data_IF_826443339736
#
_entry.id   IF_826443339736
#
_cell.length_a   1.000
_cell.length_b   1.000
_cell.length_c   1.000
_cell.angle_alpha   90.00
_cell.angle_beta   90.00
_cell.angle_gamma   90.00
#
_symmetry.space_group_name_H-M   'P 1'
#
loop_
_entity.id
_entity.type
_entity.pdbx_description
1 polymer ?
#
# COMPACT_ATOMS: atom_id res chain seq x y z
N UNK A 1 -16.11 14.27 28.44
CA UNK A 1 -15.71 13.64 29.90
C UNK A 1 -16.70 13.59 30.79
N UNK A 2 -17.82 13.75 30.50
CA UNK A 2 -19.46 13.61 31.59
C UNK A 2 -19.87 12.36 31.26
N UNK A 3 -19.89 11.32 30.47
CA UNK A 3 -20.45 9.75 30.55
C UNK A 3 -19.81 8.95 31.69
N UNK A 4 -18.54 8.92 31.51
CA UNK A 4 -18.05 8.49 32.08
C UNK A 4 -18.09 8.07 33.99
N UNK A 5 -18.68 9.39 34.97
CA UNK A 5 -19.10 9.65 35.60
C UNK A 5 -19.91 9.56 36.27
N UNK A 6 -21.31 9.16 35.60
CA UNK A 6 -22.32 8.88 36.13
C UNK A 6 -22.61 7.14 35.43
N UNK A 7 -22.14 6.82 35.12
CA UNK A 7 -22.08 5.04 35.34
C UNK A 7 -21.02 4.20 36.52
N UNK A 8 -20.35 5.73 36.45
CA UNK A 8 -19.38 4.85 38.19
C UNK A 8 -19.74 4.89 39.16
N UNK A 9 -20.71 6.66 39.10
CA UNK A 9 -21.60 6.80 40.45
C UNK A 9 -22.77 6.02 41.04
N UNK A 10 -23.46 5.49 39.48
CA UNK A 10 -24.60 4.35 39.71
C UNK A 10 -24.14 2.88 40.04
N UNK A 11 -22.85 2.37 39.72
CA UNK A 11 -22.30 1.38 40.17
C UNK A 11 -21.89 0.97 41.58
N UNK A 12 -21.46 2.13 41.95
CA UNK A 12 -20.84 2.21 43.49
C UNK A 12 -21.86 2.70 44.43
N UNK A 13 -23.08 3.64 43.98
CA UNK A 13 -24.26 3.45 44.64
C UNK A 13 -24.82 1.83 44.98
N UNK A 14 -25.21 1.22 43.70
CA UNK A 14 -25.46 -0.46 44.08
C UNK A 14 -24.53 -1.22 45.03
N UNK A 15 -23.28 -1.04 44.69
CA UNK A 15 -23.12 -1.54 45.72
C UNK A 15 -22.85 -1.61 47.52
N UNK A 16 -23.49 -0.19 47.50
CA UNK A 16 -23.38 0.08 49.47
C UNK A 16 -24.54 -0.36 50.21
N UNK A 17 -25.95 -0.44 49.08
CA UNK A 17 -27.32 -0.20 49.71
C UNK A 17 -28.07 -1.63 49.44
N UNK A 18 -26.88 -2.55 49.11
CA UNK A 18 -27.30 -4.28 49.13
C UNK A 18 -27.47 -4.40 50.64
N UNK A 19 -28.75 -5.28 51.02
CA UNK A 19 -29.26 -5.73 51.62
C UNK A 19 -28.48 -7.02 51.85
N UNK A 20 -27.47 -7.58 53.15
CA UNK A 20 -26.86 -9.21 52.78
C UNK A 20 -28.07 -10.30 53.35
N UNK A 21 -29.11 -9.79 53.36
CA UNK A 21 -29.97 -11.16 53.51
C UNK A 21 -31.14 -11.21 51.86
N UNK A 22 -31.04 -10.51 50.94
CA UNK A 22 -31.80 -10.96 49.72
C UNK A 22 -31.10 -11.83 48.99
N UNK A 23 -31.70 -13.52 49.02
CA UNK A 23 -31.26 -14.34 48.17
C UNK A 23 -31.42 -14.23 46.46
N UNK A 24 -31.88 -13.47 45.89
CA UNK A 24 -32.49 -13.01 44.75
C UNK A 24 -31.27 -12.18 44.00
N UNK A 25 -30.10 -11.23 45.07
CA UNK A 25 -29.45 -10.74 44.29
C UNK A 25 -28.20 -11.40 44.19
N UNK A 26 -27.95 -12.72 44.72
CA UNK A 26 -26.98 -14.05 44.75
C UNK A 26 -26.91 -14.38 43.86
N UNK A 27 -28.14 -15.00 43.14
CA UNK A 27 -28.15 -15.87 41.92
C UNK A 27 -28.11 -15.04 40.80
N UNK A 28 -28.36 -13.85 40.98
CA UNK A 28 -28.38 -12.82 39.80
C UNK A 28 -26.68 -12.54 39.58
N UNK A 29 -26.03 -12.66 40.29
CA UNK A 29 -24.57 -12.26 40.35
C UNK A 29 -23.82 -13.62 40.35
N UNK A 30 -23.96 -14.58 40.64
CA UNK A 30 -23.87 -15.78 40.14
C UNK A 30 -23.94 -16.12 38.98
N UNK A 31 -25.03 -15.94 38.16
CA UNK A 31 -25.64 -16.07 36.69
C UNK A 31 -24.40 -14.78 35.69
N UNK A 32 -24.07 -14.02 36.33
CA UNK A 32 -23.14 -12.78 35.83
C UNK A 32 -22.08 -13.23 35.30
N UNK A 33 -21.33 -13.68 36.90
CA UNK A 33 -19.97 -14.66 36.76
C UNK A 33 -20.07 -15.71 36.32
N UNK A 34 -20.78 -16.63 36.17
CA UNK A 34 -21.34 -17.65 35.12
C UNK A 34 -20.94 -17.23 34.09
N UNK A 35 -22.20 -16.66 33.22
CA UNK A 35 -22.04 -16.21 32.00
C UNK A 35 -20.43 -15.63 31.43
N UNK A 36 -20.02 -14.39 32.48
CA UNK A 36 -19.03 -14.09 32.20
C UNK A 36 -17.68 -15.20 31.94
N UNK A 37 -17.52 -15.93 32.85
CA UNK A 37 -16.61 -16.94 32.42
C UNK A 37 -17.10 -17.91 30.98
N UNK A 38 -18.15 -18.34 31.14
CA UNK A 38 -18.70 -18.52 29.60
C UNK A 38 -18.27 -18.44 28.27
N UNK A 39 -18.56 -16.61 28.28
CA UNK A 39 -17.70 -15.76 27.63
C UNK A 39 -16.35 -16.13 27.17
N UNK A 40 -15.60 -15.79 28.39
CA UNK A 40 -14.40 -15.75 28.50
C UNK A 40 -13.60 -17.01 27.98
N UNK A 41 -14.26 -18.44 28.19
CA UNK A 41 -13.26 -19.61 27.81
C UNK A 41 -13.94 -19.76 26.35
N UNK A 42 -15.10 -19.06 25.77
CA UNK A 42 -15.78 -18.86 24.25
C UNK A 42 -14.52 -18.20 23.46
N UNK A 43 -13.63 -17.32 23.91
CA UNK A 43 -12.87 -16.24 23.42
C UNK A 43 -11.55 -17.16 23.65
N UNK A 44 -11.21 -17.65 24.94
CA UNK A 44 -9.85 -18.37 25.09
C UNK A 44 -9.86 -19.64 24.22
N UNK A 45 -10.94 -20.30 24.24
CA UNK A 45 -10.72 -21.57 23.06
C UNK A 45 -10.20 -21.59 22.28
N UNK A 46 -10.26 -20.42 20.98
CA UNK A 46 -9.20 -20.68 20.18
C UNK A 46 -7.89 -20.55 20.00
N UNK A 47 -7.24 -20.46 21.01
CA UNK A 47 -6.11 -19.77 21.07
C UNK A 47 -5.30 -21.38 21.48
N UNK A 48 -6.11 -22.53 22.13
CA UNK A 48 -6.04 -23.33 22.52
C UNK A 48 -5.25 -24.84 20.61
N UNK A 49 -6.28 -23.84 19.67
CA UNK A 49 -6.00 -24.90 18.59
C UNK A 49 -4.65 -23.96 17.30
N UNK A 50 -3.21 -24.77 17.46
CA UNK A 50 -2.30 -24.44 16.97
C UNK A 50 -2.67 -24.57 15.59
N UNK A 51 -2.09 -23.12 14.85
CA UNK A 51 -2.26 -23.32 13.36
C UNK A 51 -1.91 -24.05 12.38
N UNK A 52 -2.09 -24.98 10.93
CA UNK A 52 -1.64 -25.74 10.25
C UNK A 52 -0.68 -24.94 9.54
N UNK A 53 0.37 -25.52 9.20
CA UNK A 53 2.01 -24.76 7.89
C UNK A 53 0.64 -25.33 6.76
N UNK A 54 0.31 -23.60 6.10
CA UNK A 54 -0.23 -24.07 4.72
C UNK A 54 0.37 -23.57 3.43
N UNK A 55 0.51 -23.59 2.69
CA UNK A 55 0.40 -22.73 1.19
C UNK A 55 -1.09 -21.83 0.56
N UNK A 56 -1.12 -20.89 0.50
CA UNK A 56 -2.05 -20.71 -0.47
C UNK A 56 -1.56 -20.18 -2.02
N UNK A 57 -2.33 -20.21 -2.64
CA UNK A 57 -2.41 -20.03 -4.42
C UNK A 57 -3.30 -18.98 -4.47
N UNK A 58 -2.88 -17.81 -5.39
CA UNK A 58 -3.51 -17.27 -5.94
C UNK A 58 -3.29 -16.68 -7.60
N UNK A 59 -4.33 -16.25 -8.01
CA UNK A 59 -4.17 -16.06 -9.28
C UNK A 59 -3.73 -14.51 -9.78
N UNK A 60 -2.41 -14.22 -10.29
CA UNK A 60 -2.19 -12.78 -10.55
C UNK A 60 -3.11 -12.18 -12.00
N UNK A 61 -3.43 -13.26 -12.64
CA UNK A 61 -4.23 -12.49 -13.51
C UNK A 61 -5.30 -11.76 -13.79
N UNK A 62 -5.86 -10.70 -14.38
CA UNK A 62 -6.88 -9.79 -14.36
C UNK A 62 -8.22 -9.84 -13.21
N UNK A 63 -8.69 -11.40 -13.48
CA UNK A 63 -9.94 -12.07 -12.98
C UNK A 63 -9.72 -12.51 -11.69
N UNK A 64 -8.49 -12.61 -11.19
CA UNK A 64 -8.26 -13.13 -9.88
C UNK A 64 -9.22 -14.78 -9.45
N UNK A 65 -9.69 -15.43 -10.37
CA UNK A 65 -10.18 -16.97 -10.40
C UNK A 65 -8.93 -17.70 -11.02
N UNK A 66 -9.18 -19.10 -9.65
CA UNK A 66 -8.52 -20.21 -10.00
C UNK A 66 -9.28 -21.09 -10.51
N UNK A 67 -9.18 -21.91 -11.58
CA UNK A 67 -9.61 -22.80 -12.17
C UNK A 67 -9.57 -24.22 -11.02
N UNK A 68 -11.43 -24.58 -11.12
CA UNK A 68 -11.67 -25.74 -10.36
C UNK A 68 -10.51 -27.13 -10.30
N UNK A 69 -10.21 -27.37 -11.43
CA UNK A 69 -8.93 -28.39 -11.74
C UNK A 69 -7.97 -28.43 -11.41
N UNK A 70 -7.50 -26.61 -10.79
CA UNK A 70 -6.38 -26.58 -10.26
C UNK A 70 -5.61 -27.50 -9.11
N UNK A 71 -6.83 -27.14 -7.83
CA UNK A 71 -6.47 -28.39 -6.69
C UNK A 71 -6.24 -29.77 -6.97
N UNK A 72 -6.76 -30.53 -8.15
CA UNK A 72 -6.64 -31.57 -7.88
C UNK A 72 -5.27 -32.08 -8.49
N UNK A 73 -5.00 -31.37 -9.87
CA UNK A 73 -3.34 -30.82 -10.67
C UNK A 73 -2.16 -30.67 -9.46
N UNK A 74 -2.65 -29.75 -8.91
CA UNK A 74 -1.84 -29.46 -7.41
C UNK A 74 -1.73 -30.40 -6.28
N UNK A 75 -2.29 -31.56 -6.08
CA UNK A 75 -2.83 -32.55 -5.00
C UNK A 75 -2.01 -33.48 -6.09
N UNK A 76 -2.12 -33.72 -7.35
CA UNK A 76 -1.23 -34.87 -7.83
C UNK A 76 0.25 -34.43 -7.70
N UNK A 77 0.58 -33.39 -7.89
CA UNK A 77 1.85 -32.99 -8.50
C UNK A 77 2.62 -32.75 -7.25
N UNK A 78 2.12 -32.64 -6.37
CA UNK A 78 2.86 -33.04 -4.56
C UNK A 78 2.42 -34.07 -4.70
N UNK A 79 2.17 -34.85 -4.46
CA UNK A 79 1.91 -35.96 -4.24
C UNK A 79 2.74 -37.54 -4.66
N UNK A 80 2.85 -36.74 -6.40
CA UNK A 80 3.88 -37.45 -7.10
C UNK A 80 5.28 -37.28 -6.91
N UNK A 81 5.74 -36.34 -5.91
CA UNK A 81 6.38 -35.89 -5.65
C UNK A 81 6.91 -36.61 -3.99
N UNK A 82 6.12 -37.39 -3.58
CA UNK A 82 6.14 -37.48 -1.78
C UNK A 82 6.38 -36.65 -0.89
N UNK A 83 5.32 -35.38 -1.46
CA UNK A 83 5.10 -34.70 -0.42
C UNK A 83 3.33 -35.21 0.24
N UNK A 84 3.50 -35.03 1.37
CA UNK A 84 2.08 -35.71 2.22
C UNK A 84 1.02 -34.35 2.00
N UNK A 85 0.28 -34.24 1.99
CA UNK A 85 -1.04 -33.12 2.38
C UNK A 85 -1.59 -33.61 3.31
N UNK A 86 -1.87 -32.50 4.00
CA UNK A 86 -3.32 -32.72 5.20
C UNK A 86 -4.47 -32.48 5.32
N UNK A 87 -4.62 -31.89 4.20
CA UNK A 87 -6.06 -31.46 3.68
C UNK A 87 -5.89 -30.09 2.18
N UNK A 88 -6.85 -30.23 1.55
CA UNK A 88 -6.45 -29.11 0.60
C UNK A 88 -8.82 -28.21 0.40
N UNK A 89 -8.24 -27.12 0.13
CA UNK A 89 -9.64 -26.33 0.26
C UNK A 89 -9.68 -24.79 -0.83
N UNK A 90 -10.21 -25.37 -2.03
CA UNK A 90 -10.51 -24.43 -2.84
C UNK A 90 -11.85 -23.90 -2.87
N UNK A 91 -11.64 -22.35 -3.08
CA UNK A 91 -12.40 -20.99 -3.10
C UNK A 91 -12.16 -20.67 -4.42
N UNK A 92 -13.35 -19.84 -5.15
CA UNK A 92 -12.64 -19.87 -6.26
C UNK A 92 -11.61 -18.55 -6.81
N UNK A 93 -11.23 -17.47 -5.25
CA UNK A 93 -10.18 -16.37 -5.40
C UNK A 93 -8.53 -17.31 -4.82
N UNK A 94 -9.04 -18.49 -3.91
CA UNK A 94 -7.27 -18.77 -3.66
C UNK A 94 -7.40 -20.82 -3.70
N UNK A 95 -6.51 -21.26 -3.63
CA UNK A 95 -6.73 -22.72 -3.01
C UNK A 95 -5.77 -22.70 -1.69
N UNK A 96 -5.96 -23.12 -0.87
CA UNK A 96 -5.55 -23.41 0.42
C UNK A 96 -4.67 -24.84 0.43
N UNK A 97 -3.78 -24.95 0.58
CA UNK A 97 -3.35 -26.48 0.89
C UNK A 97 -2.23 -26.37 2.25
N UNK A 98 -2.90 -27.33 3.19
CA UNK A 98 -2.26 -27.59 4.25
C UNK A 98 -1.26 -28.94 4.52
N UNK A 99 -0.21 -28.79 5.27
CA UNK A 99 0.58 -29.66 5.62
C UNK A 99 0.72 -30.10 7.31
N UNK A 100 1.65 -31.21 7.31
CA UNK A 100 1.93 -31.67 8.75
C UNK A 100 2.97 -30.99 9.17
N UNK A 101 4.20 -30.47 8.75
CA UNK A 101 5.21 -29.87 8.99
C UNK A 101 5.41 -28.24 8.03
N UNK A 102 6.71 -27.27 8.42
CA UNK A 102 7.12 -26.41 8.14
C UNK A 102 8.26 -26.91 6.84
N UNK A 103 8.48 -27.87 7.05
CA UNK A 103 9.92 -28.35 6.34
C UNK A 103 9.12 -29.54 4.44
N UNK A 104 7.56 -29.71 5.13
CA UNK A 104 7.05 -30.39 3.71
C UNK A 104 6.25 -29.06 3.35
N UNK A 105 5.81 -27.94 4.03
CA UNK A 105 5.39 -26.76 3.30
C UNK A 105 6.41 -25.92 2.68
N UNK A 106 8.08 -25.90 2.99
CA UNK A 106 8.65 -25.03 2.03
C UNK A 106 9.02 -25.87 1.19
N UNK A 107 9.03 -27.16 1.01
CA UNK A 107 9.17 -28.08 0.08
C UNK A 107 8.42 -27.98 -1.29
N UNK A 108 7.01 -27.89 -0.60
CA UNK A 108 5.77 -27.67 -1.65
C UNK A 108 5.88 -26.71 -2.72
N UNK A 109 6.16 -25.37 -1.84
CA UNK A 109 6.28 -24.33 -2.51
C UNK A 109 7.29 -24.06 -3.38
N UNK A 110 8.80 -24.62 -3.25
CA UNK A 110 9.59 -24.68 -4.24
C UNK A 110 9.19 -25.81 -5.50
N UNK A 111 8.56 -26.34 -5.00
CA UNK A 111 7.96 -27.46 -6.23
C UNK A 111 7.06 -26.57 -7.19
N UNK A 112 5.97 -26.03 -6.34
CA UNK A 112 4.67 -25.11 -6.97
C UNK A 112 5.38 -24.00 -7.75
N UNK A 113 6.11 -23.36 -7.25
CA UNK A 113 6.85 -22.33 -8.18
C UNK A 113 6.57 -22.88 -9.42
N UNK A 114 7.86 -23.52 -9.15
CA UNK A 114 8.84 -23.93 -10.28
C UNK A 114 7.90 -24.91 -11.43
N UNK A 115 6.82 -24.98 -11.18
CA UNK A 115 5.56 -26.28 -11.92
C UNK A 115 4.80 -25.24 -12.66
N UNK A 116 4.24 -24.43 -11.49
CA UNK A 116 3.22 -23.26 -12.11
C UNK A 116 3.16 -22.31 -12.99
N UNK A 117 4.51 -21.44 -12.70
CA UNK A 117 4.87 -20.72 -13.21
C UNK A 117 6.35 -20.87 -13.78
N UNK A 118 6.26 -21.97 -14.61
CA UNK A 118 7.20 -22.53 -15.55
C UNK A 118 7.90 -21.30 -16.84
N UNK A 119 6.51 -21.30 -17.67
CA UNK A 119 6.71 -20.33 -19.08
C UNK A 119 6.15 -19.03 -18.67
N UNK A 120 5.24 -18.70 -17.72
CA UNK A 120 4.81 -17.23 -17.16
C UNK A 120 4.38 -16.93 -15.80
N UNK A 121 4.63 -16.20 -15.30
CA UNK A 121 4.18 -15.62 -13.80
C UNK A 121 2.81 -16.01 -13.42
N UNK A 122 2.01 -16.60 -13.56
CA UNK A 122 -0.03 -16.86 -13.28
C UNK A 122 0.21 -17.17 -11.85
N UNK A 123 0.86 -17.32 -10.99
CA UNK A 123 0.14 -17.71 -10.08
C UNK A 123 1.28 -17.21 -8.74
N UNK A 124 0.81 -17.16 -7.71
CA UNK A 124 1.56 -16.60 -6.57
C UNK A 124 1.14 -18.01 -5.68
N UNK A 125 2.01 -18.50 -4.81
CA UNK A 125 2.54 -19.23 -3.80
C UNK A 125 2.76 -18.91 -2.88
N UNK A 126 1.87 -18.31 -1.63
CA UNK A 126 2.48 -17.92 -0.39
C UNK A 126 2.53 -18.94 0.94
N UNK A 127 3.59 -18.41 1.62
CA UNK A 127 3.54 -19.06 2.74
C UNK A 127 2.30 -19.06 3.70
N UNK A 128 1.72 -19.57 4.02
CA UNK A 128 0.25 -19.18 5.23
C UNK A 128 0.06 -20.15 6.72
N UNK A 129 0.03 -19.90 7.28
CA UNK A 129 -1.01 -20.48 8.46
C UNK A 129 -2.44 -20.68 8.57
N UNK A 130 -2.90 -21.58 8.41
CA UNK A 130 -4.21 -21.62 8.15
C UNK A 130 -4.57 -22.43 10.16
N UNK A 131 -5.57 -21.43 10.12
CA UNK A 131 -6.29 -21.59 11.39
C UNK A 131 -7.10 -23.29 11.08
N UNK A 132 -7.01 -23.40 12.60
CA UNK A 132 -7.62 -24.87 13.21
C UNK A 132 -8.91 -25.04 13.98
N UNK A 133 -8.93 -23.86 14.38
CA UNK A 133 -10.41 -23.27 15.32
C UNK A 133 -11.37 -24.37 14.43
N UNK A 134 -12.14 -24.76 15.16
CA UNK A 134 -13.49 -25.30 14.51
C UNK A 134 -14.84 -24.56 14.20
N UNK A 135 -15.32 -24.95 13.14
CA UNK A 135 -16.21 -23.46 12.53
C UNK A 135 -17.45 -23.26 13.72
N UNK A 136 -17.95 -24.13 14.54
CA UNK A 136 -18.89 -23.58 15.42
C UNK A 136 -18.35 -22.28 16.30
N UNK A 137 -17.57 -22.71 16.82
CA UNK A 137 -16.51 -22.03 17.51
C UNK A 137 -16.16 -20.21 16.47
N UNK A 138 -15.57 -20.28 15.68
CA UNK A 138 -15.74 -19.04 14.40
C UNK A 138 -16.65 -18.85 14.32
N UNK A 139 -18.13 -18.97 14.34
CA UNK A 139 -19.35 -18.31 14.26
C UNK A 139 -19.82 -18.05 15.27
N UNK A 140 -19.59 -18.15 16.88
CA UNK A 140 -19.48 -17.79 17.83
C UNK A 140 -19.06 -16.36 18.01
N UNK A 141 -18.06 -15.69 16.61
CA UNK A 141 -16.80 -14.63 17.03
C UNK A 141 -15.69 -15.10 17.88
N UNK A 142 -15.38 -16.57 17.61
CA UNK A 142 -14.11 -16.48 18.32
C UNK A 142 -12.92 -16.35 17.64
N UNK A 143 -12.38 -16.40 17.56
CA UNK A 143 -10.95 -16.13 16.69
C UNK A 143 -9.09 -16.20 17.46
N UNK A 144 -8.83 -16.54 17.18
CA UNK A 144 -7.45 -16.75 17.69
C UNK A 144 -6.98 -15.52 17.88
N UNK A 145 -5.84 -15.63 18.57
CA UNK A 145 -5.02 -14.56 19.01
C UNK A 145 -3.82 -13.89 18.09
N UNK A 146 -4.15 -12.92 17.42
CA UNK A 146 -2.91 -12.92 16.10
C UNK A 146 -1.30 -12.55 17.22
N UNK A 147 -1.15 -13.31 16.45
CA UNK A 147 0.78 -13.53 17.06
C UNK A 147 1.15 -12.02 16.32
N UNK A 148 1.72 -10.91 17.19
CA UNK A 148 2.61 -10.31 16.47
C UNK A 148 4.07 -11.10 16.08
N UNK A 149 4.95 -10.32 15.13
CA UNK A 149 6.27 -10.49 14.55
C UNK A 149 7.19 -11.76 16.12
N UNK A 150 7.18 -10.70 17.06
CA UNK A 150 7.80 -11.79 18.46
C UNK A 150 7.72 -12.97 18.51
N UNK A 151 6.28 -13.38 17.95
CA UNK A 151 5.71 -14.77 18.30
C UNK A 151 5.70 -15.54 17.08
N UNK A 152 5.69 -15.27 16.04
CA UNK A 152 5.00 -16.07 14.86
C UNK A 152 6.18 -15.78 14.16
N UNK A 153 7.23 -14.98 14.05
CA UNK A 153 8.11 -14.84 13.26
C UNK A 153 7.86 -13.90 11.99
N UNK A 154 8.44 -13.12 11.45
CA UNK A 154 8.61 -12.58 9.94
C UNK A 154 9.52 -11.45 9.76
N UNK A 155 9.06 -10.73 8.94
CA UNK A 155 9.97 -10.06 8.35
C UNK A 155 9.11 -8.68 8.77
N UNK A 156 10.20 -7.39 9.63
CA UNK A 156 9.64 -6.06 9.67
C UNK A 156 10.69 -4.98 8.65
N UNK A 157 10.04 -4.64 7.70
CA UNK A 157 10.32 -3.50 7.02
C UNK A 157 9.77 -1.66 7.46
N UNK A 158 11.11 -1.24 7.74
CA UNK A 158 11.13 0.31 7.74
C UNK A 158 11.15 0.99 6.44
N UNK A 159 10.25 1.48 5.56
CA UNK A 159 10.56 1.93 4.68
C UNK A 159 10.58 3.84 4.83
N UNK A 160 11.31 4.15 3.93
CA UNK A 160 11.50 5.19 3.97
C UNK A 160 10.69 5.82 2.49
N UNK A 161 10.16 7.36 2.36
CA UNK A 161 9.16 7.48 1.35
C UNK A 161 10.12 8.77 0.95
N UNK A 162 10.14 9.14 -0.08
CA UNK A 162 11.12 9.89 -0.60
C UNK A 162 10.28 11.39 -0.86
N UNK A 163 9.83 12.13 -0.18
CA UNK A 163 8.96 13.25 -0.30
C UNK A 163 8.95 14.73 -1.08
N UNK A 164 10.29 14.50 -0.83
CA UNK A 164 11.90 15.67 -1.47
C UNK A 164 11.47 15.01 -3.25
N UNK A 165 11.30 14.27 -3.28
CA UNK A 165 11.17 13.75 -4.90
C UNK A 165 9.56 14.05 -5.51
N UNK A 166 8.43 13.70 -4.30
CA UNK A 166 7.46 14.40 -4.62
C UNK A 166 6.98 15.76 -4.90
N UNK A 167 7.61 16.37 -4.28
CA UNK A 167 8.00 18.01 -4.56
C UNK A 167 8.54 18.27 -5.68
N UNK A 168 9.53 17.76 -5.82
CA UNK A 168 10.27 17.79 -7.40
C UNK A 168 8.88 17.83 -8.20
N UNK A 169 8.89 16.79 -8.61
CA UNK A 169 8.02 16.04 -9.75
C UNK A 169 6.69 17.34 -9.52
N UNK A 170 6.28 17.74 -8.53
CA UNK A 170 5.04 18.90 -8.73
C UNK A 170 5.96 20.02 -9.21
N UNK A 171 6.72 20.44 -8.48
CA UNK A 171 7.46 21.53 -9.13
C UNK A 171 7.76 21.65 -10.70
N UNK A 172 8.25 20.83 -11.20
CA UNK A 172 8.80 20.38 -12.38
C UNK A 172 7.32 20.70 -13.59
N UNK A 173 6.42 20.19 -13.23
CA UNK A 173 4.56 19.77 -13.59
C UNK A 173 4.60 21.23 -13.96
N UNK A 174 4.65 21.56 -12.89
CA UNK A 174 3.98 23.67 -12.80
C UNK A 174 4.81 24.52 -13.62
N UNK A 175 6.45 24.04 -13.18
CA UNK A 175 6.85 24.95 -14.46
C UNK A 175 6.98 24.45 -15.90
N UNK A 176 6.23 23.36 -16.66
CA UNK A 176 5.77 22.81 -17.68
C UNK A 176 4.40 24.13 -18.13
N UNK A 177 3.73 23.83 -16.97
CA UNK A 177 2.42 24.67 -16.86
C UNK A 177 2.69 26.39 -17.01
N UNK A 178 3.88 27.24 -16.36
CA UNK A 178 3.77 28.12 -16.29
C UNK A 178 4.47 28.59 -17.53
N UNK A 179 5.64 28.13 -18.05
CA UNK A 179 6.26 28.20 -20.04
C UNK A 179 4.98 28.29 -20.70
N UNK A 180 4.07 27.10 -20.42
CA UNK A 180 2.61 27.43 -21.86
C UNK A 180 1.81 28.87 -20.82
N UNK A 181 1.70 29.19 -20.37
CA UNK A 181 1.20 30.28 -19.71
C UNK A 181 2.05 31.53 -20.43
N UNK A 182 3.32 31.52 -20.08
CA UNK A 182 3.95 32.78 -20.42
C UNK A 182 3.72 32.97 -22.15
N UNK A 183 3.50 31.46 -22.96
CA UNK A 183 4.08 31.59 -24.48
C UNK A 183 2.51 31.72 -24.83
N UNK A 184 1.38 31.65 -24.42
CA UNK A 184 0.29 31.64 -24.58
C UNK A 184 0.08 33.92 -24.53
N UNK A 185 0.39 34.13 -23.20
CA UNK A 185 0.76 35.63 -23.38
C UNK A 185 1.80 36.42 -24.23
N UNK A 186 2.40 35.68 -25.03
CA UNK A 186 3.99 36.02 -25.81
C UNK A 186 4.62 36.86 -24.71
N UNK A 187 4.85 36.49 -23.46
CA UNK A 187 6.04 36.88 -22.48
C UNK A 187 6.70 36.32 -23.05
N UNK A 188 8.13 37.06 -23.22
CA UNK A 188 9.35 36.25 -23.37
C UNK A 188 10.01 36.28 -22.53
N UNK A 189 10.65 34.79 -21.96
CA UNK A 189 11.38 34.81 -20.89
C UNK A 189 12.91 34.07 -21.42
N UNK A 190 13.97 34.72 -20.44
CA UNK A 190 14.90 34.04 -20.98
C UNK A 190 15.08 32.23 -20.95
N UNK A 191 15.50 32.02 -21.73
CA UNK A 191 15.81 30.35 -22.15
C UNK A 191 16.71 29.31 -21.17
N UNK A 192 16.15 28.83 -20.09
CA UNK A 192 17.29 28.36 -19.23
C UNK A 192 16.83 26.56 -19.33
N UNK A 193 17.65 25.62 -19.02
CA UNK A 193 17.80 24.53 -18.98
C UNK A 193 16.45 23.94 -17.78
N UNK A 194 16.63 24.79 -17.25
CA UNK A 194 15.96 24.42 -15.39
C UNK A 194 15.60 25.62 -15.34
N UNK A 195 14.37 25.62 -14.47
CA UNK A 195 14.01 26.69 -13.71
C UNK A 195 14.00 26.30 -12.54
N UNK A 196 13.79 25.20 -12.10
CA UNK A 196 14.12 24.67 -10.55
C UNK A 196 15.31 24.64 -9.95
N UNK A 197 15.34 25.45 -9.03
CA UNK A 197 16.63 25.87 -8.42
C UNK A 197 16.25 25.87 -6.57
N UNK A 198 16.64 24.38 -5.99
CA UNK A 198 16.16 23.87 -4.77
C UNK A 198 15.01 23.55 -4.79
N UNK A 199 14.43 24.55 -3.52
CA UNK A 199 12.57 24.30 -3.54
C UNK A 199 11.92 25.18 -4.20
N UNK A 200 12.55 25.92 -5.78
CA UNK A 200 12.03 27.21 -5.89
C UNK A 200 11.80 27.16 -7.44
N UNK A 201 10.55 27.96 -7.70
CA UNK A 201 10.51 27.72 -9.24
C UNK A 201 11.67 29.42 -9.60
N UNK A 202 12.77 29.57 -10.83
CA UNK A 202 12.97 30.70 -10.50
C UNK A 202 13.24 30.87 -12.29
N UNK A 203 12.67 31.77 -12.62
CA UNK A 203 11.96 32.35 -14.45
C UNK A 203 12.87 33.68 -14.13
N UNK A 204 13.51 34.09 -15.28
CA UNK A 204 14.43 35.53 -15.71
C UNK A 204 13.87 36.11 -17.04
N UNK A 205 13.76 37.60 -16.70
CA UNK A 205 13.05 38.39 -17.86
C UNK A 205 14.00 39.50 -18.73
N UNK A 206 13.98 39.68 -19.42
CA UNK A 206 15.00 40.65 -20.51
C UNK A 206 14.88 42.47 -19.43
N UNK A 207 13.35 42.54 -18.79
CA UNK A 207 13.34 43.98 -18.33
C UNK A 207 12.17 43.79 -17.13
N UNK A 208 12.14 44.92 -16.60
CA UNK A 208 10.97 44.54 -15.00
C UNK A 208 9.92 44.82 -15.66
N UNK A 209 9.97 45.21 -16.70
CA UNK A 209 8.02 45.61 -17.31
C UNK A 209 7.60 43.92 -17.59
N UNK A 210 8.86 43.22 -18.40
CA UNK A 210 8.10 41.95 -18.94
C UNK A 210 8.09 40.81 -17.40
N UNK A 211 8.80 41.53 -16.68
CA UNK A 211 8.65 40.78 -15.32
C UNK A 211 7.55 40.88 -14.88
N UNK A 212 6.80 42.57 -14.79
CA UNK A 212 5.68 42.66 -13.87
C UNK A 212 4.25 41.91 -14.60
N UNK A 213 4.30 42.33 -16.07
CA UNK A 213 3.52 41.35 -16.75
C UNK A 213 3.54 39.63 -16.59
N UNK A 214 4.36 38.87 -16.20
CA UNK A 214 4.75 37.99 -16.16
C UNK A 214 4.17 37.24 -14.62
N UNK A 215 4.36 38.35 -14.08
CA UNK A 215 3.48 38.00 -12.31
C UNK A 215 2.01 38.28 -12.83
N UNK A 216 1.61 39.14 -13.31
CA UNK A 216 0.06 39.33 -13.82
C UNK A 216 -0.57 38.27 -14.17
N UNK A 217 0.55 37.58 -15.20
CA UNK A 217 -0.62 36.75 -16.71
C UNK A 217 -0.05 35.35 -15.44
N UNK A 218 0.73 34.91 -14.77
CA UNK A 218 0.48 33.93 -13.70
C UNK A 218 -0.57 33.59 -12.38
N UNK A 219 -1.00 34.87 -12.03
CA UNK A 219 -1.57 35.05 -10.58
C UNK A 219 -2.27 33.96 -10.52
N UNK A 220 -3.66 33.56 -11.71
CA UNK A 220 -4.12 32.58 -11.38
C UNK A 220 -3.88 31.35 -11.30
N UNK A 221 -2.51 31.04 -12.03
CA UNK A 221 -1.86 29.71 -12.46
C UNK A 221 -1.23 29.80 -10.96
N UNK A 222 -0.59 30.33 -10.48
CA UNK A 222 0.62 30.16 -9.33
C UNK A 222 -0.20 30.69 -7.59
N UNK A 223 -1.29 30.65 -7.90
CA UNK A 223 -2.20 30.76 -6.34
C UNK A 223 -1.54 30.39 -5.28
N UNK A 224 -1.37 28.82 -5.59
CA UNK A 224 -0.69 27.92 -4.55
C UNK A 224 0.78 28.94 -3.91
N UNK A 225 1.46 29.59 -4.75
CA UNK A 225 2.65 30.34 -4.97
C UNK A 225 2.93 31.44 -4.19
N UNK A 226 4.38 31.20 -3.30
CA UNK A 226 4.48 33.02 -3.18
C UNK A 226 5.22 33.12 -4.53
N UNK A 227 4.83 34.05 -4.96
CA UNK A 227 5.81 34.95 -5.69
C UNK A 227 6.45 36.22 -5.35
N UNK A 228 7.30 36.27 -5.76
CA UNK A 228 8.20 37.08 -5.38
C UNK A 228 9.12 37.59 -6.66
N UNK A 229 9.37 39.28 -6.57
CA UNK A 229 10.43 39.51 -7.46
C UNK A 229 11.90 39.57 -7.12
N UNK A 230 13.16 38.64 -8.14
CA UNK A 230 13.74 38.65 -7.40
C UNK A 230 14.90 38.94 -8.91
N UNK A 231 15.93 39.03 -8.18
CA UNK A 231 17.30 39.17 -9.49
C UNK A 231 17.60 37.29 -10.07
N UNK A 232 17.41 37.05 -10.81
CA UNK A 232 17.88 35.50 -11.65
C UNK A 232 18.86 35.64 -12.23
N UNK A 233 20.03 34.97 -12.56
CA UNK A 233 21.46 35.57 -13.29
C UNK A 233 21.97 36.97 -13.73
N UNK A 234 22.10 37.94 -12.82
CA UNK A 234 21.71 39.06 -12.87
C UNK A 234 20.68 39.60 -13.77
N UNK A 235 19.55 39.16 -14.36
CA UNK A 235 18.34 39.63 -14.94
C UNK A 235 17.54 40.00 -13.47
N UNK A 236 16.15 40.45 -14.02
CA UNK A 236 14.74 41.23 -13.94
C UNK A 236 14.08 39.51 -13.88
N UNK A 237 13.79 38.93 -12.44
CA UNK A 237 13.36 37.79 -12.65
C UNK A 237 12.28 37.50 -11.81
N UNK A 238 11.50 36.56 -11.64
CA UNK A 238 10.44 35.93 -10.54
C UNK A 238 10.92 34.89 -9.98
N UNK A 239 10.52 34.57 -8.07
CA UNK A 239 10.87 33.65 -7.96
C UNK A 239 9.61 32.99 -7.16
N UNK A 240 9.34 31.94 -7.67
CA UNK A 240 8.24 31.09 -7.37
C UNK A 240 8.23 30.31 -6.23
N UNK A 241 7.61 30.51 -4.95
CA UNK A 241 7.94 29.16 -3.93
C UNK A 241 6.62 28.22 -3.13
N UNK A 242 6.33 27.36 -3.43
CA UNK A 242 5.34 26.30 -2.88
C UNK A 242 5.36 27.34 -1.20
N UNK A 243 3.31 27.47 -1.15
CA UNK A 243 3.43 27.84 0.03
C UNK A 243 3.69 26.48 1.58
N UNK A 244 3.71 27.11 2.31
CA UNK A 244 3.98 26.01 2.96
C UNK A 244 2.44 24.77 3.34
N UNK A 245 1.29 25.15 3.28
CA UNK A 245 0.19 24.43 3.53
C UNK A 245 0.20 23.36 2.39
N UNK A 246 0.73 24.17 0.74
CA UNK A 246 0.49 23.24 0.04
C UNK A 246 1.82 22.18 -0.09
N UNK A 247 2.93 22.13 0.54
CA UNK A 247 4.07 21.73 0.67
C UNK A 247 3.55 20.27 1.63
N UNK A 248 2.80 20.72 2.40
CA UNK A 248 2.30 19.51 3.11
C UNK A 248 1.17 18.75 2.92
N UNK A 249 0.39 19.52 1.93
CA UNK A 249 -0.48 18.97 1.57
C UNK A 249 0.28 17.41 0.24
N UNK A 250 1.27 17.97 -0.80
CA UNK A 250 1.68 17.19 -1.44
C UNK A 250 2.30 16.41 -1.33
N UNK A 251 2.89 16.30 0.57
CA UNK A 251 3.87 15.44 1.36
C UNK A 251 2.60 14.44 1.84
N UNK A 252 1.71 14.98 2.36
CA UNK A 252 0.84 14.13 3.25
C UNK A 252 -0.25 13.30 1.77
N UNK A 253 -0.37 13.75 0.35
CA UNK A 253 -1.20 12.91 -0.27
C UNK A 253 -0.04 11.61 -1.26
N UNK A 254 1.23 12.19 -1.08
CA UNK A 254 2.32 11.20 -1.56
C UNK A 254 2.45 10.07 -0.51
N UNK A 255 2.43 10.24 1.02
CA UNK A 255 1.99 8.91 1.97
C UNK A 255 1.34 8.24 1.95
N UNK A 256 0.44 9.19 1.43
CA UNK A 256 -1.26 8.75 1.94
C UNK A 256 -1.53 7.59 0.31
N UNK A 257 -1.16 7.83 -0.37
CA UNK A 257 -1.21 7.13 -1.60
C UNK A 257 0.42 6.07 -1.68
N UNK A 258 1.20 6.26 -1.37
CA UNK A 258 2.50 4.86 -1.13
C UNK A 258 1.88 4.15 0.43
N UNK A 259 1.09 4.60 1.37
CA UNK A 259 0.20 3.74 2.21
C UNK A 259 -0.72 2.67 1.61
N UNK A 260 -1.08 3.46 0.38
CA UNK A 260 -2.59 2.44 -0.21
C UNK A 260 -1.69 1.38 -1.04
N UNK A 261 -1.06 2.14 -1.65
CA UNK A 261 0.20 1.15 -3.26
C UNK A 261 0.85 -0.06 -2.04
N UNK A 262 1.04 0.39 -0.75
CA UNK A 262 1.97 -0.94 0.02
C UNK A 262 1.23 -1.85 0.33
N UNK A 263 -0.06 -1.42 0.90
CA UNK A 263 -1.02 -1.98 1.09
C UNK A 263 -2.07 -3.43 -0.01
N UNK A 264 -1.77 -2.59 -0.97
CA UNK A 264 -2.46 -3.30 -2.11
C UNK A 264 -1.46 -4.48 -2.23
N UNK A 265 -0.26 -3.92 -2.53
CA UNK A 265 1.02 -5.14 -3.01
C UNK A 265 1.04 -6.19 -1.96
N UNK A 266 1.23 -5.38 -0.51
CA UNK A 266 1.28 -6.61 0.70
C UNK A 266 0.11 -7.65 0.37
N UNK A 267 -1.19 -7.18 0.56
CA UNK A 267 -2.22 -8.04 -0.25
C UNK A 267 -1.84 -9.07 -1.00
N UNK A 268 -1.62 -9.09 -2.20
CA UNK A 268 -0.90 -9.29 -3.56
C UNK A 268 -0.50 -10.92 -2.55
N UNK A 269 0.92 -10.77 -2.12
CA UNK A 269 1.83 -11.31 -1.35
C UNK A 269 0.97 -12.75 -0.42
N UNK A 270 -0.67 -12.48 -0.23
CA UNK A 270 -1.48 -13.48 -0.11
C UNK A 270 -1.33 -13.56 2.01
N UNK A 271 -0.04 -12.53 2.20
CA UNK A 271 0.41 -12.66 3.98
C UNK A 271 -1.07 -12.66 4.69
N UNK A 272 -1.04 -13.45 5.85
CA UNK A 272 -1.65 -13.24 7.01
C UNK A 272 -2.02 -12.28 7.69
N UNK A 273 -2.56 -11.31 7.46
CA UNK A 273 -2.76 -10.12 8.48
C UNK A 273 -1.57 -9.27 8.22
N UNK A 274 -0.83 -9.20 7.25
CA UNK A 274 0.14 -7.54 7.71
C UNK A 274 -0.43 -6.47 7.74
N UNK A 275 0.85 -5.90 8.75
CA UNK A 275 0.49 -4.60 9.13
C UNK A 275 1.16 -3.31 8.07
N UNK A 276 0.77 -2.71 7.36
CA UNK A 276 0.66 -1.13 7.06
C UNK A 276 0.34 -0.34 7.37
N UNK A 277 1.52 0.71 8.73
CA UNK A 277 0.93 1.62 8.78
C UNK A 277 1.92 3.04 8.81
N UNK A 278 1.71 4.18 8.78
CA UNK A 278 2.44 5.49 8.52
C UNK A 278 3.43 5.19 10.00
N UNK A 279 4.83 5.84 10.29
CA UNK A 279 5.65 5.96 11.07
C UNK A 279 6.17 6.99 11.03
N UNK A 280 5.45 8.35 11.82
CA UNK A 280 5.99 9.83 11.45
C UNK A 280 5.53 10.64 10.47
N UNK A 281 6.10 11.18 9.76
CA UNK A 281 5.55 11.70 8.37
C UNK A 281 6.27 11.85 7.03
N UNK A 282 7.45 10.81 7.10
CA UNK A 282 7.96 10.20 5.96
C UNK A 282 8.26 8.79 5.91
N UNK A 283 7.90 7.74 7.18
CA UNK A 283 8.34 6.20 7.12
C UNK A 283 6.61 5.81 7.30
N UNK A 284 6.79 4.56 6.59
CA UNK A 284 5.81 3.62 6.84
C UNK A 284 6.69 2.06 6.98
N UNK A 285 5.80 1.32 7.86
CA UNK A 285 6.17 0.02 8.74
C UNK A 285 5.60 -0.90 8.23
N UNK A 286 5.87 -1.87 7.30
CA UNK A 286 5.72 -2.96 6.59
C UNK A 286 6.14 -4.30 7.62
N UNK A 287 4.97 -4.71 8.21
CA UNK A 287 4.99 -6.22 9.01
C UNK A 287 4.45 -7.20 8.54
N UNK A 288 4.89 -8.45 8.15
CA UNK A 288 4.79 -9.61 7.06
C UNK A 288 4.88 -10.72 8.12
N UNK A 289 4.12 -11.22 8.90
CA UNK A 289 4.35 -12.61 9.87
C UNK A 289 3.72 -13.58 9.07
N UNK A 290 4.95 -14.55 9.50
CA UNK A 290 5.13 -15.43 8.93
C UNK A 290 6.15 -16.01 7.45
N UNK A 291 6.60 -14.70 7.06
CA UNK A 291 7.13 -14.79 5.84
C UNK A 291 8.93 -15.18 6.27
N UNK A 292 9.10 -15.74 5.46
CA UNK A 292 10.86 -16.22 5.80
C UNK A 292 11.54 -15.79 5.05
N UNK A 293 11.19 -15.46 3.90
CA UNK A 293 12.41 -15.12 2.66
C UNK A 293 11.70 -13.74 2.37
N UNK A 294 12.71 -13.11 3.14
CA UNK A 294 12.80 -11.20 2.60
C UNK A 294 13.50 -10.74 1.25
N UNK A 295 13.78 -11.55 0.59
CA UNK A 295 14.11 -11.43 -0.66
C UNK A 295 13.06 -11.65 -1.81
N UNK A 296 12.13 -12.40 -1.47
CA UNK A 296 10.84 -12.15 -2.55
C UNK A 296 10.02 -11.25 -1.82
N UNK A 297 10.07 -11.00 -0.84
CA UNK A 297 9.19 -9.36 -0.03
C UNK A 297 9.67 -8.12 -0.88
N UNK A 298 10.93 -7.93 -0.56
CA UNK A 298 11.73 -6.90 -1.22
C UNK A 298 10.99 -6.91 -2.96
N UNK A 299 11.43 -8.01 -3.25
CA UNK A 299 11.05 -8.01 -4.74
C UNK A 299 9.90 -7.34 -5.00
N UNK A 300 8.32 -8.22 -4.63
CA UNK A 300 7.17 -7.50 -4.72
C UNK A 300 7.05 -6.29 -4.09
N UNK A 301 7.49 -5.36 -3.00
CA UNK A 301 7.48 -4.39 -2.29
C UNK A 301 8.09 -3.15 -3.11
N UNK A 302 9.43 -4.06 -4.32
CA UNK A 302 10.00 -2.88 -5.13
C UNK A 302 9.48 -3.01 -6.33
N UNK A 303 8.20 -3.93 -6.66
CA UNK A 303 7.45 -3.78 -8.41
C UNK A 303 7.37 -2.16 -8.61
N UNK A 304 7.73 -1.34 -8.67
CA UNK A 304 6.94 0.13 -9.21
C UNK A 304 6.63 -0.13 -10.82
N UNK A 305 5.69 -0.09 -10.63
CA UNK A 305 4.99 -0.13 -12.11
C UNK A 305 4.54 1.23 -12.23
N UNK A 306 5.08 2.31 -12.56
CA UNK A 306 4.76 3.60 -12.88
C UNK A 306 3.55 3.49 -14.08
N UNK A 307 2.40 4.09 -14.23
CA UNK A 307 1.82 3.91 -15.63
C UNK A 307 1.65 5.59 -16.06
N UNK A 308 2.61 5.06 -17.38
CA UNK A 308 2.35 6.38 -17.85
C UNK A 308 1.94 5.85 -19.58
N UNK A 309 0.94 7.08 -19.86
CA UNK A 309 0.30 7.44 -20.90
C UNK A 309 1.25 8.58 -21.65
N UNK A 310 2.20 7.97 -22.94
CA UNK A 310 2.81 8.59 -23.90
C UNK A 310 2.99 8.09 -25.00
N UNK A 311 2.39 9.06 -26.01
CA UNK A 311 2.23 9.05 -27.40
C UNK A 311 2.88 8.32 -28.11
N UNK A 312 2.64 7.49 -29.09
CA UNK A 312 3.33 6.45 -29.74
C UNK A 312 3.98 7.78 -31.46
N UNK A 313 4.86 8.11 -30.94
CA UNK A 313 6.17 8.94 -31.52
C UNK A 313 5.80 8.75 -34.04
N UNK A 314 5.35 9.72 -34.20
CA UNK A 314 5.04 9.80 -35.32
C UNK A 314 6.34 10.29 -36.08
N UNK A 315 6.22 10.03 -37.80
CA UNK A 315 7.47 9.97 -38.54
C UNK A 315 8.07 11.42 -38.28
N UNK A 316 7.71 12.16 -38.16
CA UNK A 316 8.01 13.36 -37.70
C UNK A 316 9.26 14.21 -36.16
N UNK A 317 8.74 13.19 -35.70
CA UNK A 317 9.28 13.59 -33.94
C UNK A 317 10.56 13.08 -34.45
N UNK A 318 11.47 14.14 -33.78
CA UNK A 318 13.02 14.28 -33.42
C UNK A 318 13.20 12.73 -32.85
N UNK A 319 14.68 12.01 -32.94
CA UNK A 319 14.78 11.22 -32.14
C UNK A 319 15.60 11.21 -30.72
N UNK A 320 15.63 12.58 -30.84
CA UNK A 320 16.13 13.22 -29.37
C UNK A 320 15.35 13.02 -28.34
N UNK A 321 13.57 13.07 -28.81
CA UNK A 321 12.50 12.94 -28.14
C UNK A 321 11.50 11.69 -27.95
N UNK A 322 12.46 10.64 -28.56
CA UNK A 322 12.24 9.57 -28.53
C UNK A 322 12.59 8.61 -27.84
N UNK A 323 11.93 7.38 -27.33
CA UNK A 323 12.26 6.13 -26.57
C UNK A 323 11.61 5.12 -27.27
N UNK A 324 12.17 3.85 -27.95
CA UNK A 324 11.53 2.94 -28.09
C UNK A 324 11.71 1.95 -26.85
N UNK A 325 10.85 0.94 -26.69
CA UNK A 325 10.04 -0.18 -26.12
C UNK A 325 10.10 -1.16 -27.02
N UNK A 326 10.01 -2.48 -26.34
CA UNK A 326 9.61 -3.64 -26.88
C UNK A 326 8.16 -4.07 -26.15
N UNK A 327 6.75 -4.40 -27.25
CA UNK A 327 6.03 -4.57 -26.74
C UNK A 327 5.49 -6.19 -27.94
N UNK A 328 5.15 -7.05 -26.98
CA UNK A 328 5.00 -8.69 -27.73
C UNK A 328 5.25 -8.66 -29.44
N UNK A 329 7.25 -8.44 -29.16
CA UNK A 329 7.82 -8.90 -30.10
C UNK A 329 8.43 -7.81 -30.94
N UNK A 330 7.69 -6.89 -31.12
CA UNK A 330 7.47 -5.23 -31.56
C UNK A 330 8.49 -4.52 -31.14
N UNK A 331 9.23 -3.62 -31.75
CA UNK A 331 9.57 -2.01 -31.21
C UNK A 331 8.63 -1.29 -31.64
N UNK A 332 7.99 -0.40 -30.30
CA UNK A 332 7.47 0.44 -30.32
C UNK A 332 8.33 2.23 -29.62
N UNK A 333 8.14 3.05 -30.69
CA UNK A 333 8.55 4.16 -30.51
C UNK A 333 7.54 5.42 -29.66
N UNK A 334 8.50 5.68 -28.63
CA UNK A 334 7.02 6.33 -27.86
C UNK A 334 7.69 7.63 -27.63
N UNK A 335 6.94 9.03 -27.24
CA UNK A 335 7.62 10.03 -27.31
C UNK A 335 7.82 10.34 -25.86
N UNK A 336 9.17 11.31 -25.26
CA UNK A 336 9.86 11.13 -24.09
C UNK A 336 8.61 11.69 -23.08
N UNK A 337 8.22 12.61 -23.66
CA UNK A 337 6.80 13.32 -22.56
C UNK A 337 5.71 12.73 -22.32
N UNK A 338 5.38 12.28 -21.30
CA UNK A 338 4.19 11.70 -20.45
C UNK A 338 2.85 12.89 -20.96
N UNK A 339 1.64 12.49 -21.23
CA UNK A 339 0.57 12.78 -21.18
C UNK A 339 0.08 13.24 -20.07
N UNK A 340 -0.09 11.91 -19.30
CA UNK A 340 -0.60 11.18 -18.23
C UNK A 340 -0.41 10.42 -17.53
N UNK A 341 0.32 10.73 -16.12
CA UNK A 341 0.57 9.61 -15.27
C UNK A 341 -0.80 9.08 -14.16
N UNK A 342 -0.30 8.09 -13.68
CA UNK A 342 -1.20 7.14 -13.50
C UNK A 342 -2.08 7.88 -11.95
N UNK A 343 -1.04 8.70 -11.60
CA UNK A 343 -1.64 9.11 -10.46
C UNK A 343 -2.95 10.31 -10.56
N UNK A 344 -2.85 11.04 -12.11
CA UNK A 344 -4.02 11.68 -12.31
C UNK A 344 -4.59 10.84 -13.38
N UNK A 345 -5.24 9.49 -12.91
CA UNK A 345 -6.31 9.04 -13.58
C UNK A 345 -7.45 8.45 -12.63
N UNK A 346 -8.37 8.93 -12.27
CA UNK A 346 -9.19 8.46 -11.03
C UNK A 346 -10.49 7.96 -11.79
#
# INVERSE_FOLDING_TARGET
>A
MALGSLIGDRLIRMGRDADPSAPEDFRLRFAILVLALVLGVIYAAPNLFTPDYALQLRSVVSDGRLSPQLEGRVTEALTSRGIAIKSSEYVPDRLLVRFASGDEQLRAKSILEAWLNRDETRYVVALNLASTTPAWLERLGGKPMSLGLDLSGGIHFLLEVDLDSAVRDRLEADAENFRRVLRDNRLRYQAAEEWLVEDSLQVAFMDAATRDAAEDALADTAAEYEVQAATVRGLAGLELRLRTEELDEIRDYAMSQNLASLRNRVNELGVSEPLVQAAGRSRIIVDLPGVQDSADAKRILNKFANLEFRLVAGPDVSAARTERYEYEGREVVLERSNIVTGDRVT
#
